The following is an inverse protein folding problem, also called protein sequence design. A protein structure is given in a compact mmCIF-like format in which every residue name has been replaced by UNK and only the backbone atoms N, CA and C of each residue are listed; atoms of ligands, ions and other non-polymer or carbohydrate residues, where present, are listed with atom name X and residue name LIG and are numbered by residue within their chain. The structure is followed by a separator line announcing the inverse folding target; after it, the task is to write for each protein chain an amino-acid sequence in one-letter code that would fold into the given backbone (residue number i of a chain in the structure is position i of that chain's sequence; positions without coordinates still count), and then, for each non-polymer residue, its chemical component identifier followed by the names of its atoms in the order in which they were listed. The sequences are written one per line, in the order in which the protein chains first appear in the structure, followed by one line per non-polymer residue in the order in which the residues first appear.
data_IF_019851998342
#
_entry.id   IF_019851998342
#
_cell.length_a   1.000
_cell.length_b   1.000
_cell.length_c   1.000
_cell.angle_alpha   90.00
_cell.angle_beta   90.00
_cell.angle_gamma   90.00
#
_symmetry.space_group_name_H-M   'P 1'
#
loop_
_entity.id
_entity.type
_entity.pdbx_description
1 polymer ?
#
# COMPACT_ATOMS: atom_id res chain seq x y z
N UNK A 1 11.50 8.10 -38.15
CA UNK A 1 9.93 8.06 -38.30
C UNK A 1 9.88 8.49 -36.47
N UNK A 2 9.08 9.21 -36.52
CA UNK A 2 8.33 10.00 -34.69
C UNK A 2 7.75 8.55 -34.26
N UNK A 3 7.87 7.68 -33.53
CA UNK A 3 6.72 7.17 -33.23
C UNK A 3 5.72 7.39 -32.69
N UNK A 4 4.40 7.57 -32.88
CA UNK A 4 3.14 8.11 -32.57
C UNK A 4 2.83 7.58 -31.32
N UNK A 5 3.12 8.19 -29.97
CA UNK A 5 2.73 7.61 -28.45
C UNK A 5 1.37 7.38 -28.98
N UNK A 6 0.74 6.07 -28.95
CA UNK A 6 -0.64 6.33 -29.28
C UNK A 6 -1.19 6.59 -27.74
N UNK A 7 -2.01 7.74 -27.91
CA UNK A 7 -2.64 8.35 -26.88
C UNK A 7 -3.64 7.47 -25.86
N UNK A 8 -3.78 7.79 -24.71
CA UNK A 8 -4.84 6.45 -24.26
C UNK A 8 -6.08 6.85 -24.34
N UNK A 9 -7.02 5.79 -24.94
CA UNK A 9 -7.99 5.71 -25.40
C UNK A 9 -8.79 7.12 -24.12
N UNK A 10 -9.60 7.55 -24.89
CA UNK A 10 -10.47 8.82 -23.58
C UNK A 10 -11.35 8.15 -22.70
N UNK A 11 -12.47 6.85 -22.98
CA UNK A 11 -12.75 6.67 -21.68
C UNK A 11 -11.85 5.83 -20.74
N UNK A 12 -10.70 4.91 -21.12
CA UNK A 12 -9.83 5.04 -20.45
C UNK A 12 -9.22 5.70 -19.26
N UNK A 13 -9.10 7.27 -19.33
CA UNK A 13 -8.81 8.31 -19.78
C UNK A 13 -9.43 8.66 -17.99
N UNK A 14 -10.87 8.67 -19.04
CA UNK A 14 -11.94 8.92 -17.95
C UNK A 14 -12.31 8.18 -16.48
N UNK A 15 -11.96 6.82 -16.78
CA UNK A 15 -12.04 5.84 -15.64
C UNK A 15 -11.32 5.71 -14.93
N UNK A 16 -9.88 6.44 -15.30
CA UNK A 16 -8.99 6.12 -14.31
C UNK A 16 -8.93 7.56 -13.57
N UNK A 17 -9.61 8.91 -14.04
CA UNK A 17 -10.00 9.72 -13.74
C UNK A 17 -10.74 9.83 -12.37
N UNK A 18 -12.12 8.97 -12.93
CA UNK A 18 -12.93 8.72 -11.75
C UNK A 18 -11.95 7.64 -10.56
N UNK A 19 -11.50 6.13 -10.61
CA UNK A 19 -11.14 6.15 -9.78
C UNK A 19 -10.12 6.44 -8.86
N UNK A 20 -8.93 7.34 -9.51
CA UNK A 20 -8.49 8.62 -8.78
C UNK A 20 -9.24 9.12 -7.72
N UNK A 21 -10.01 10.27 -8.31
CA UNK A 21 -11.13 11.06 -7.47
C UNK A 21 -11.97 10.20 -6.41
N UNK A 22 -11.88 8.83 -6.48
CA UNK A 22 -13.04 8.23 -5.17
C UNK A 22 -11.56 8.10 -4.90
N UNK A 23 -10.41 6.93 -4.90
CA UNK A 23 -9.06 6.62 -3.94
C UNK A 23 -8.68 7.69 -3.32
N UNK A 24 -8.46 9.18 -4.13
CA UNK A 24 -8.21 10.05 -3.17
C UNK A 24 -9.16 11.17 -2.04
N UNK A 25 -10.21 10.70 -2.59
CA UNK A 25 -10.99 10.97 -1.38
C UNK A 25 -11.34 10.45 -0.28
N UNK A 26 -12.01 9.09 -0.76
CA UNK A 26 -12.47 7.86 0.48
C UNK A 26 -11.49 6.96 1.12
N UNK A 27 -10.38 6.50 0.25
CA UNK A 27 -8.97 6.06 0.67
C UNK A 27 -8.08 6.65 1.06
N UNK A 28 -7.34 7.01 0.20
CA UNK A 28 -5.97 7.77 0.48
C UNK A 28 -5.90 8.95 1.30
N UNK A 29 -5.46 9.41 2.36
CA UNK A 29 -5.73 10.68 2.98
C UNK A 29 -5.15 12.46 2.11
N UNK A 30 -3.42 11.54 1.91
CA UNK A 30 -2.39 12.34 1.58
C UNK A 30 -1.67 11.33 0.79
N UNK A 31 -1.09 11.76 -0.38
CA UNK A 31 -0.40 11.07 -1.23
C UNK A 31 1.18 12.08 -1.33
N UNK A 32 2.37 11.09 -0.86
CA UNK A 32 3.88 11.97 -1.32
C UNK A 32 4.51 11.14 -1.98
N UNK A 33 5.36 11.72 -2.92
CA UNK A 33 5.95 11.49 -3.74
C UNK A 33 7.64 11.96 -3.90
N UNK A 34 8.58 11.11 -3.54
CA UNK A 34 9.95 11.43 -3.69
C UNK A 34 10.90 10.98 -4.44
N UNK A 35 12.15 11.90 -5.23
CA UNK A 35 12.36 11.42 -5.93
C UNK A 35 11.88 11.36 -7.55
N UNK A 36 10.96 12.63 -7.61
CA UNK A 36 10.20 12.25 -9.06
C UNK A 36 11.23 12.68 -9.85
N UNK A 37 12.46 13.45 -10.07
CA UNK A 37 13.49 13.44 -10.86
C UNK A 37 13.82 12.24 -11.63
N UNK A 38 13.89 11.39 -10.85
CA UNK A 38 14.78 9.87 -11.45
C UNK A 38 13.72 9.54 -12.12
N UNK A 39 12.01 9.85 -12.23
CA UNK A 39 11.45 9.17 -13.11
C UNK A 39 11.88 9.47 -14.72
N UNK A 40 12.27 8.33 -15.54
CA UNK A 40 12.52 8.88 -17.07
C UNK A 40 11.73 9.47 -18.03
N UNK A 41 12.38 9.87 -19.17
CA UNK A 41 11.45 10.81 -19.43
C UNK A 41 10.42 10.05 -20.31
N UNK A 42 9.20 10.49 -20.82
CA UNK A 42 8.22 9.95 -21.83
C UNK A 42 8.57 9.56 -23.29
N UNK A 43 9.02 8.11 -23.16
CA UNK A 43 9.39 7.54 -24.10
C UNK A 43 10.48 6.53 -24.07
N UNK A 44 11.41 6.68 -23.24
CA UNK A 44 12.65 6.09 -22.47
C UNK A 44 11.25 4.59 -22.01
N UNK A 45 12.66 3.72 -21.94
CA UNK A 45 12.38 2.38 -22.31
C UNK A 45 12.60 1.49 -20.62
N UNK A 46 11.62 1.28 -19.77
CA UNK A 46 11.95 0.98 -18.22
C UNK A 46 10.89 0.32 -17.95
N UNK A 47 11.62 -1.04 -17.04
CA UNK A 47 10.46 -1.60 -16.32
C UNK A 47 10.48 -0.96 -14.90
N UNK A 48 9.47 -0.71 -14.00
CA UNK A 48 9.59 -0.52 -12.54
C UNK A 48 9.34 -1.44 -11.93
N UNK A 49 10.37 -1.63 -11.03
CA UNK A 49 10.16 -2.50 -9.84
C UNK A 49 10.19 -1.93 -8.41
N UNK A 50 9.11 -2.61 -7.67
CA UNK A 50 8.18 -2.30 -6.33
C UNK A 50 8.74 -3.50 -5.52
N UNK A 51 8.55 -2.98 -4.22
CA UNK A 51 8.12 -3.75 -3.14
C UNK A 51 6.64 -4.26 -2.71
N UNK A 52 6.77 -5.11 -2.67
CA UNK A 52 4.72 -5.53 -2.48
C UNK A 52 4.11 -5.64 -1.53
N UNK A 53 3.17 -5.16 -0.81
CA UNK A 53 3.14 -4.98 0.82
C UNK A 53 1.39 -5.27 0.83
N UNK A 54 0.63 -4.73 -0.24
CA UNK A 54 -0.61 -4.32 -0.38
C UNK A 54 -1.82 -4.47 -1.54
N UNK A 55 -1.38 -5.88 -2.06
CA UNK A 55 -2.16 -6.45 -3.27
C UNK A 55 -2.01 -5.87 -4.46
N UNK A 56 -3.69 -5.14 -4.68
CA UNK A 56 -3.71 -4.42 -5.74
C UNK A 56 -3.53 -3.15 -5.61
N UNK A 57 -3.95 -2.69 -4.57
CA UNK A 57 -3.86 -1.81 -3.59
C UNK A 57 -2.00 -0.55 -4.04
N UNK A 58 -0.93 -1.64 -3.96
CA UNK A 58 0.15 -0.76 -4.68
C UNK A 58 0.53 -0.57 -5.99
N UNK A 59 -0.33 -1.24 -6.82
CA UNK A 59 -0.15 -0.85 -8.06
C UNK A 59 -0.92 0.29 -8.69
N UNK A 60 -2.36 0.11 -7.73
CA UNK A 60 -3.53 1.21 -8.35
C UNK A 60 -2.81 2.68 -7.78
N UNK A 61 -2.25 2.87 -6.27
CA UNK A 61 -1.92 3.93 -5.64
C UNK A 61 -0.46 4.31 -6.57
N UNK A 62 0.38 3.44 -7.29
CA UNK A 62 1.45 3.71 -7.99
C UNK A 62 0.97 4.75 -9.28
N UNK A 63 0.26 3.68 -10.09
CA UNK A 63 -0.46 4.24 -11.82
C UNK A 63 -1.00 5.61 -11.00
N UNK A 64 -1.67 6.12 -9.97
CA UNK A 64 -1.76 7.87 -9.56
C UNK A 64 -1.23 8.60 -9.18
N UNK A 65 0.41 7.49 -8.97
CA UNK A 65 1.39 9.09 -8.59
C UNK A 65 2.18 9.43 -9.73
N UNK A 66 1.76 8.84 -11.23
CA UNK A 66 2.12 9.25 -12.77
C UNK A 66 1.39 9.83 -13.25
N UNK A 67 1.86 10.98 -13.89
CA UNK A 67 0.88 11.65 -15.06
C UNK A 67 -0.27 10.51 -16.02
N UNK A 68 -1.27 11.44 -15.72
CA UNK A 68 -2.46 10.35 -16.93
C UNK A 68 -1.95 9.69 -17.70
N UNK A 69 -1.26 10.50 -18.55
CA UNK A 69 -1.45 10.45 -19.94
C UNK A 69 -0.02 9.27 -20.14
N UNK A 70 0.44 9.16 -18.87
CA UNK A 70 1.65 7.86 -19.11
C UNK A 70 0.76 6.53 -19.12
N UNK A 71 0.92 5.62 -19.92
CA UNK A 71 0.35 4.44 -20.27
C UNK A 71 1.26 3.42 -19.60
N UNK A 72 0.80 2.62 -18.52
CA UNK A 72 1.65 1.97 -17.72
C UNK A 72 0.97 0.36 -17.66
N UNK A 73 1.42 -0.32 -17.82
CA UNK A 73 1.33 -1.92 -17.79
C UNK A 73 1.72 -2.65 -16.40
N UNK A 74 0.40 -3.46 -15.90
CA UNK A 74 0.65 -4.30 -14.93
C UNK A 74 1.32 -6.15 -15.42
N UNK A 75 1.85 -6.26 -14.49
CA UNK A 75 2.12 -7.68 -14.57
C UNK A 75 1.47 -8.27 -13.41
N UNK A 76 0.26 -9.38 -13.48
CA UNK A 76 -0.12 -9.59 -12.57
C UNK A 76 -0.44 -11.07 -13.03
N UNK A 77 -0.72 -12.36 -11.84
CA UNK A 77 -0.93 -13.49 -12.07
C UNK A 77 -1.97 -13.91 -12.73
N UNK A 78 -1.50 -14.90 -13.72
CA UNK A 78 -2.48 -15.72 -14.83
C UNK A 78 -3.59 -16.02 -14.20
N UNK A 79 -4.18 -16.14 -13.15
CA UNK A 79 -5.28 -17.07 -12.24
C UNK A 79 -6.45 -15.83 -12.35
N UNK A 80 -6.08 -14.90 -11.89
CA UNK A 80 -6.82 -13.56 -12.43
C UNK A 80 -7.51 -13.22 -13.46
N UNK A 81 -7.00 -13.94 -14.28
CA UNK A 81 -7.51 -13.97 -15.82
C UNK A 81 -8.73 -15.10 -15.89
N UNK A 82 -8.33 -16.07 -15.45
CA UNK A 82 -9.23 -17.44 -15.90
C UNK A 82 -10.98 -17.16 -14.92
N UNK A 83 -11.52 -16.12 -14.65
CA UNK A 83 -12.70 -15.62 -14.13
C UNK A 83 -13.68 -15.28 -15.35
N UNK A 84 -13.86 -14.88 -16.25
CA UNK A 84 -14.20 -15.09 -17.57
C UNK A 84 -14.09 -14.24 -18.63
N UNK A 85 -14.34 -14.05 -20.01
CA UNK A 85 -14.08 -13.56 -21.01
C UNK A 85 -14.04 -11.88 -21.04
N UNK A 86 -15.10 -11.44 -20.41
CA UNK A 86 -15.47 -9.84 -20.15
C UNK A 86 -14.70 -9.33 -18.95
N UNK A 87 -14.48 -10.30 -18.03
CA UNK A 87 -13.63 -9.36 -16.83
C UNK A 87 -11.98 -9.69 -17.82
N UNK A 88 -11.65 -10.80 -18.49
CA UNK A 88 -10.23 -10.51 -18.81
C UNK A 88 -10.24 -9.95 -19.87
N UNK A 89 -11.10 -9.52 -21.17
CA UNK A 89 -11.12 -8.21 -21.56
C UNK A 89 -10.91 -6.79 -20.73
N UNK A 90 -11.48 -6.99 -20.01
CA UNK A 90 -11.57 -5.76 -19.13
C UNK A 90 -10.22 -5.39 -18.50
N UNK A 91 -9.75 -6.47 -18.08
CA UNK A 91 -8.45 -6.43 -16.85
C UNK A 91 -7.66 -6.27 -18.30
N UNK A 92 -7.36 -6.86 -19.79
CA UNK A 92 -6.44 -6.09 -20.57
C UNK A 92 -6.65 -4.77 -20.58
N UNK A 93 -7.74 -4.52 -20.90
CA UNK A 93 -8.51 -3.05 -21.30
C UNK A 93 -7.44 -1.66 -20.47
N UNK A 94 -7.57 -2.07 -19.13
CA UNK A 94 -6.74 -1.87 -18.06
C UNK A 94 -5.21 -1.58 -18.33
N UNK A 95 -4.86 -2.29 -18.85
CA UNK A 95 -3.31 -2.58 -19.00
C UNK A 95 -2.75 -3.71 -18.05
N UNK A 96 -3.29 -4.41 -17.57
CA UNK A 96 -2.97 -5.50 -17.17
C UNK A 96 -2.48 -6.84 -17.93
N UNK A 97 -1.25 -7.54 -17.48
CA UNK A 97 -1.06 -8.52 -18.19
C UNK A 97 -0.59 -9.56 -17.60
N UNK A 98 -0.93 -11.12 -17.73
CA UNK A 98 -0.91 -12.34 -16.93
C UNK A 98 0.34 -12.82 -16.97
N UNK A 99 1.41 -13.02 -15.94
CA UNK A 99 2.07 -13.91 -15.63
C UNK A 99 2.14 -15.44 -14.95
N UNK A 100 2.79 -16.46 -15.25
CA UNK A 100 2.13 -17.74 -15.51
C UNK A 100 3.24 -18.06 -14.26
N UNK A 101 3.06 -18.69 -13.16
CA UNK A 101 4.64 -18.91 -12.28
C UNK A 101 5.13 -20.57 -12.90
N UNK A 102 6.20 -19.99 -13.16
CA UNK A 102 7.02 -21.39 -13.28
C UNK A 102 6.99 -22.49 -12.93
N UNK A 103 6.99 -23.93 -12.51
CA UNK A 103 7.27 -24.77 -11.36
C UNK A 103 5.56 -25.01 -10.57
N UNK A 104 4.41 -24.88 -10.97
CA UNK A 104 3.01 -25.06 -10.62
C UNK A 104 2.31 -25.07 -11.86
N UNK A 105 2.26 -25.26 -13.15
CA UNK A 105 1.24 -24.94 -13.91
C UNK A 105 1.33 -25.70 -15.31
N UNK A 106 2.96 -26.85 -15.24
CA UNK A 106 3.45 -27.48 -16.23
C UNK A 106 3.82 -26.60 -17.52
N UNK A 107 4.21 -27.44 -18.55
CA UNK A 107 5.19 -27.06 -19.55
C UNK A 107 4.42 -26.02 -20.22
N UNK A 108 2.88 -25.75 -20.33
CA UNK A 108 2.20 -24.66 -21.14
C UNK A 108 2.48 -22.88 -20.60
N UNK A 109 3.00 -23.22 -19.22
CA UNK A 109 3.36 -22.15 -18.78
C UNK A 109 4.39 -21.59 -19.03
N UNK A 110 5.42 -22.52 -19.49
CA UNK A 110 7.11 -21.57 -19.86
C UNK A 110 6.41 -21.18 -21.66
N UNK A 111 5.77 -21.57 -22.32
CA UNK A 111 5.94 -21.38 -23.69
C UNK A 111 4.69 -20.09 -23.56
N UNK A 112 3.79 -20.02 -22.95
CA UNK A 112 3.04 -18.34 -22.07
C UNK A 112 3.78 -17.39 -21.52
N UNK A 113 5.20 -17.97 -20.67
CA UNK A 113 5.64 -16.64 -20.62
C UNK A 113 6.65 -16.23 -21.71
N UNK A 114 7.13 -17.01 -22.00
CA UNK A 114 8.20 -16.70 -23.23
C UNK A 114 7.06 -15.62 -23.92
N UNK A 115 5.79 -16.25 -24.81
CA UNK A 115 5.05 -15.02 -25.53
C UNK A 115 4.41 -13.57 -24.50
N UNK A 116 4.46 -13.65 -23.42
CA UNK A 116 4.79 -12.62 -22.22
C UNK A 116 5.60 -11.67 -22.66
N UNK A 117 6.70 -12.18 -22.34
CA UNK A 117 8.04 -11.83 -22.38
C UNK A 117 8.04 -11.24 -24.11
N UNK A 118 7.94 -11.33 -25.48
CA UNK A 118 7.26 -10.74 -26.70
C UNK A 118 6.73 -9.39 -26.38
N UNK A 119 5.40 -9.94 -25.94
CA UNK A 119 4.32 -8.79 -25.51
C UNK A 119 5.06 -7.72 -24.90
N UNK A 120 5.73 -7.85 -23.65
CA UNK A 120 6.19 -6.99 -22.90
C UNK A 120 7.83 -5.96 -23.76
N UNK A 121 8.72 -6.83 -24.62
CA UNK A 121 9.16 -6.32 -25.20
C UNK A 121 8.93 -5.42 -26.13
N UNK A 122 7.88 -5.67 -26.91
CA UNK A 122 6.98 -4.65 -27.83
C UNK A 122 6.57 -3.41 -27.05
N UNK A 123 6.03 -3.96 -25.65
CA UNK A 123 5.03 -2.73 -24.85
C UNK A 123 6.71 -1.89 -24.62
N UNK A 124 7.86 -2.03 -24.20
CA UNK A 124 8.43 -1.28 -23.62
C UNK A 124 9.16 -0.25 -24.93
N UNK A 125 9.95 -1.50 -26.10
CA UNK A 125 10.52 -0.82 -27.63
C UNK A 125 9.47 0.40 -27.80
N UNK A 126 7.73 0.28 -27.70
CA UNK A 126 7.18 1.62 -27.64
C UNK A 126 7.70 2.52 -27.17
N UNK A 127 7.77 2.80 -25.72
CA UNK A 127 8.03 3.58 -25.24
C UNK A 127 6.95 3.96 -23.92
N UNK A 128 6.47 2.57 -23.61
CA UNK A 128 5.37 2.25 -22.34
C UNK A 128 6.35 1.69 -21.49
N UNK A 129 6.16 1.64 -19.82
CA UNK A 129 6.52 1.30 -18.92
C UNK A 129 5.63 0.14 -18.41
N UNK A 130 6.15 -0.91 -17.57
CA UNK A 130 5.81 -1.58 -17.06
C UNK A 130 6.21 -2.11 -15.37
N UNK A 131 4.61 -2.13 -14.81
CA UNK A 131 5.64 -2.20 -13.34
C UNK A 131 5.23 -3.83 -13.19
N UNK A 132 6.37 -4.14 -12.38
CA UNK A 132 6.62 -5.89 -11.93
C UNK A 132 6.90 -5.56 -10.38
N UNK A 133 6.36 -6.02 -9.76
CA UNK A 133 6.83 -6.90 -8.35
C UNK A 133 7.70 -7.86 -8.44
N UNK A 134 8.66 -8.05 -8.33
CA UNK A 134 10.25 -8.69 -7.89
C UNK A 134 9.79 -10.10 -7.40
N UNK A 135 9.22 -9.60 -6.04
CA UNK A 135 8.72 -10.15 -4.91
C UNK A 135 7.92 -11.58 -5.17
N UNK A 136 8.40 -13.01 -5.16
CA UNK A 136 7.03 -14.25 -5.38
C UNK A 136 6.44 -14.14 -4.85
N UNK A 137 5.79 -13.26 -3.49
CA UNK A 137 4.73 -12.91 -2.88
C UNK A 137 4.69 -11.46 -2.72
N UNK A 138 3.30 -11.21 -1.62
CA UNK A 138 3.45 -10.55 -0.84
C UNK A 138 3.33 -10.55 0.49
N UNK A 139 3.99 -9.27 1.25
CA UNK A 139 3.80 -9.74 2.41
C UNK A 139 3.35 -8.36 3.41
N UNK A 140 2.83 -8.18 4.74
CA UNK A 140 2.20 -7.60 4.96
C UNK A 140 2.98 -6.68 6.33
N UNK A 141 4.64 -7.01 5.88
CA UNK A 141 5.69 -6.60 6.66
C UNK A 141 6.52 -5.38 6.50
N UNK A 142 7.33 -4.36 7.20
CA UNK A 142 8.09 -3.71 6.36
C UNK A 142 9.31 -4.78 6.29
N UNK A 143 9.38 -5.82 5.02
CA UNK A 143 10.72 -6.10 5.24
C UNK A 143 10.26 -6.72 3.30
N UNK A 144 11.90 -6.96 2.94
CA UNK A 144 11.74 -7.43 1.43
C UNK A 144 11.68 -9.02 1.60
N UNK A 145 11.04 -9.74 0.80
CA UNK A 145 10.92 -11.21 0.44
C UNK A 145 12.09 -11.24 -0.57
N UNK A 146 12.55 -12.60 -0.49
CA UNK A 146 13.39 -12.87 -1.97
C UNK A 146 13.00 -12.38 -3.44
N UNK A 147 14.32 -11.54 -3.88
CA UNK A 147 13.52 -10.79 -5.59
C UNK A 147 13.84 -12.32 -6.31
N UNK A 148 12.71 -12.81 -6.96
CA UNK A 148 12.90 -13.44 -8.18
C UNK A 148 13.99 -12.80 -9.62
N UNK A 149 14.08 -13.29 -10.45
CA UNK A 149 15.53 -12.96 -11.37
C UNK A 149 14.73 -12.41 -12.73
N UNK A 150 13.24 -12.89 -12.42
CA UNK A 150 11.83 -12.61 -14.06
C UNK A 150 11.82 -11.44 -14.28
N UNK A 151 12.34 -10.31 -13.51
CA UNK A 151 11.70 -9.05 -13.94
C UNK A 151 13.04 -8.69 -14.64
N UNK A 152 14.44 -9.06 -14.63
CA UNK A 152 15.67 -8.83 -15.30
C UNK A 152 15.52 -9.44 -16.13
N UNK A 153 14.98 -10.98 -16.08
CA UNK A 153 14.66 -11.72 -17.58
C UNK A 153 14.30 -11.19 -18.64
N UNK A 154 12.99 -10.35 -18.26
CA UNK A 154 11.88 -9.48 -19.25
C UNK A 154 12.66 -8.56 -19.71
N UNK A 155 13.42 -7.54 -18.70
CA UNK A 155 14.01 -6.42 -19.71
C UNK A 155 15.36 -6.82 -20.30
N UNK A 156 16.54 -7.92 -20.01
CA UNK A 156 17.29 -8.29 -21.14
C UNK A 156 16.85 -9.03 -22.73
N UNK A 157 15.64 -9.47 -22.17
CA UNK A 157 14.74 -10.20 -23.24
C UNK A 157 14.11 -8.41 -24.33
N UNK A 158 13.56 -7.54 -23.57
CA UNK A 158 13.17 -6.58 -24.47
C UNK A 158 14.65 -5.86 -25.35
N UNK A 159 15.94 -5.65 -24.51
CA UNK A 159 17.23 -5.28 -24.95
C UNK A 159 17.36 -6.00 -26.18
N UNK A 160 17.02 -7.23 -26.04
CA UNK A 160 17.35 -8.52 -26.95
C UNK A 160 16.59 -8.22 -28.22
N UNK A 161 15.22 -7.74 -28.05
CA UNK A 161 14.52 -7.45 -29.05
C UNK A 161 14.54 -6.26 -29.85
N UNK A 162 15.15 -5.24 -29.35
CA UNK A 162 15.90 -4.32 -30.27
C UNK A 162 17.34 -4.30 -30.66
N UNK A 163 17.54 -5.91 -30.43
CA UNK A 163 18.81 -6.10 -31.08
C UNK A 163 20.42 -5.02 -30.49
N UNK A 164 19.94 -5.37 -29.10
CA UNK A 164 20.78 -4.46 -27.60
C UNK A 164 21.32 -2.93 -27.94
N UNK A 165 20.35 -2.19 -29.31
CA UNK A 165 21.23 -0.74 -29.63
C UNK A 165 20.70 0.16 -28.84
N UNK A 166 19.47 0.06 -27.57
CA UNK A 166 18.87 0.99 -27.05
C UNK A 166 18.90 0.54 -25.51
N UNK A 167 19.08 1.85 -24.72
CA UNK A 167 19.06 0.89 -23.84
C UNK A 167 18.09 0.86 -22.71
N UNK A 168 17.85 -0.46 -22.14
CA UNK A 168 17.05 -0.76 -20.94
C UNK A 168 16.84 -0.40 -19.53
N UNK A 169 16.16 0.22 -18.73
CA UNK A 169 16.61 0.84 -17.75
C UNK A 169 15.61 -0.05 -16.61
N UNK A 170 16.03 -0.39 -15.52
CA UNK A 170 15.10 -0.79 -14.40
C UNK A 170 15.17 0.39 -13.00
N UNK A 171 13.50 0.46 -12.92
CA UNK A 171 13.25 1.85 -12.01
C UNK A 171 13.38 0.98 -10.22
N UNK A 172 13.73 1.45 -9.60
CA UNK A 172 13.70 1.16 -8.34
C UNK A 172 12.95 2.06 -7.45
N UNK A 173 12.15 1.09 -7.02
CA UNK A 173 10.63 2.11 -6.74
C UNK A 173 10.67 1.12 -5.19
N UNK A 174 10.15 2.02 -4.17
CA UNK A 174 9.41 1.36 -2.83
C UNK A 174 8.36 2.44 -2.72
N UNK A 175 7.75 2.05 -1.95
CA UNK A 175 6.03 2.56 -1.21
C UNK A 175 5.75 2.10 0.08
N UNK A 176 5.27 3.32 0.85
CA UNK A 176 5.28 2.95 2.58
C UNK A 176 3.81 3.49 2.84
N UNK A 177 2.66 2.74 3.42
CA UNK A 177 1.71 3.34 3.88
C UNK A 177 1.28 3.63 5.48
N UNK A 178 0.89 4.60 5.89
CA UNK A 178 0.56 5.10 7.39
C UNK A 178 -0.46 3.94 8.14
N UNK A 179 -1.13 3.11 7.62
CA UNK A 179 -1.82 2.15 7.66
C UNK A 179 -2.44 1.40 6.42
N UNK A 180 -2.11 -0.25 6.51
CA UNK A 180 -2.70 -1.27 5.74
C UNK A 180 -3.97 -1.60 5.11
N UNK A 181 -4.66 -1.37 6.55
CA UNK A 181 -5.81 -2.26 6.67
C UNK A 181 -7.54 -1.33 6.81
N UNK A 182 -7.05 -0.07 6.64
CA UNK A 182 -8.40 1.10 7.09
C UNK A 182 -8.24 2.10 5.77
N UNK A 183 -9.20 2.59 6.30
CA UNK A 183 -9.50 3.87 4.77
C UNK A 183 -8.19 5.15 5.30
N UNK A 184 -8.57 6.32 4.48
CA UNK A 184 -8.02 7.62 4.96
C UNK A 184 -6.45 7.17 5.44
N UNK A 185 -6.02 6.76 5.18
CA UNK A 185 -3.96 6.39 5.11
C UNK A 185 -3.33 7.14 4.10
N UNK A 186 -2.46 7.33 4.61
CA UNK A 186 -1.12 8.37 4.06
C UNK A 186 -0.21 7.06 2.83
N UNK A 187 -0.09 7.51 1.80
CA UNK A 187 0.72 7.01 1.22
C UNK A 187 1.89 8.00 0.53
N UNK A 188 3.07 6.83 0.74
CA UNK A 188 4.17 7.47 0.13
C UNK A 188 5.17 6.18 -0.92
N UNK A 189 5.39 7.32 -2.15
CA UNK A 189 5.90 6.68 -3.55
C UNK A 189 7.44 7.40 -3.15
N UNK A 190 8.75 6.47 -3.30
CA UNK A 190 10.16 6.70 -3.06
C UNK A 190 10.42 5.89 -5.18
N UNK A 191 11.21 7.31 -5.52
CA UNK A 191 11.90 6.29 -6.57
C UNK A 191 13.28 6.76 -6.09
N UNK A 192 13.90 5.63 -6.45
CA UNK A 192 15.19 5.52 -6.77
C UNK A 192 15.58 6.09 -8.06
N UNK A 193 17.05 5.49 -8.39
CA UNK A 193 17.98 6.23 -9.59
C UNK A 193 17.58 5.09 -10.56
N UNK A 194 17.25 5.57 -11.73
CA UNK A 194 17.43 4.23 -12.54
C UNK A 194 18.42 3.58 -12.99
N UNK A 195 18.62 1.75 -13.23
CA UNK A 195 19.10 1.01 -13.40
C UNK A 195 19.50 0.69 -14.95
N UNK A 196 20.53 1.82 -15.72
CA UNK A 196 21.09 1.30 -16.86
C UNK A 196 21.08 -0.65 -17.56
N UNK A 197 20.63 -1.25 -18.09
CA UNK A 197 21.22 -2.39 -18.41
C UNK A 197 22.42 -2.47 -19.76
N UNK A 198 22.65 -1.01 -20.22
CA UNK A 198 23.01 -1.24 -21.96
C UNK A 198 24.85 -1.63 -20.74
N UNK A 199 25.09 -1.47 -19.55
CA UNK A 199 26.74 -2.00 -19.75
C UNK A 199 26.84 -3.18 -19.32
N UNK A 200 25.49 -3.79 -19.39
CA UNK A 200 25.69 -5.23 -18.70
C UNK A 200 25.34 -6.15 -20.04
N UNK A 201 24.93 -5.62 -20.99
CA UNK A 201 24.48 -6.29 -22.74
C UNK A 201 26.09 -7.12 -22.99
N UNK A 202 27.13 -7.04 -23.01
CA UNK A 202 28.52 -7.67 -23.24
C UNK A 202 28.54 -9.20 -22.44
N UNK A 203 28.46 -8.82 -21.31
CA UNK A 203 28.70 -9.80 -20.37
C UNK A 203 27.65 -10.70 -20.10
N UNK A 204 26.32 -9.79 -20.09
CA UNK A 204 25.11 -10.89 -20.13
C UNK A 204 24.96 -11.85 -21.36
N UNK A 205 25.55 -11.71 -22.33
CA UNK A 205 25.42 -12.70 -23.49
C UNK A 205 26.34 -13.67 -23.63
N UNK A 206 27.13 -13.50 -22.38
CA UNK A 206 28.62 -14.81 -22.37
C UNK A 206 28.02 -15.47 -20.82
N UNK A 207 27.78 -14.17 -19.74
CA UNK A 207 27.19 -14.99 -18.84
C UNK A 207 25.85 -14.69 -17.99
N UNK A 208 24.87 -14.90 -18.55
CA UNK A 208 23.49 -14.71 -18.19
C UNK A 208 23.18 -14.94 -16.74
N UNK A 209 23.14 -16.11 -16.28
CA UNK A 209 23.05 -16.35 -14.83
C UNK A 209 23.79 -14.96 -14.02
N UNK A 210 24.80 -14.81 -13.93
CA UNK A 210 26.06 -13.81 -13.49
C UNK A 210 25.39 -12.47 -13.07
N UNK A 211 25.18 -11.99 -14.53
CA UNK A 211 24.59 -10.75 -14.56
C UNK A 211 23.00 -10.52 -14.11
N UNK A 212 22.06 -11.70 -14.06
CA UNK A 212 20.70 -11.54 -13.79
C UNK A 212 21.19 -11.22 -12.34
N UNK A 213 21.60 -12.37 -11.48
CA UNK A 213 21.72 -12.40 -10.09
C UNK A 213 22.47 -11.06 -9.75
N UNK A 214 23.30 -10.14 -10.22
CA UNK A 214 23.85 -8.77 -9.70
C UNK A 214 23.49 -7.33 -10.12
N UNK A 215 22.51 -7.57 -11.09
CA UNK A 215 21.51 -7.03 -11.16
C UNK A 215 20.17 -6.89 -10.34
N UNK A 216 19.74 -8.08 -10.12
CA UNK A 216 18.59 -8.36 -9.13
C UNK A 216 18.80 -8.03 -7.75
N UNK A 217 20.48 -8.35 -7.14
CA UNK A 217 21.27 -7.99 -5.86
C UNK A 217 21.04 -6.23 -5.72
N UNK A 218 21.61 -5.60 -6.75
CA UNK A 218 21.35 -4.18 -7.21
C UNK A 218 19.87 -3.21 -7.02
N UNK A 219 19.13 -3.85 -7.96
CA UNK A 219 17.52 -3.78 -7.47
C UNK A 219 17.13 -3.83 -5.96
N UNK A 220 16.99 -4.79 -5.87
CA UNK A 220 16.94 -5.18 -4.62
C UNK A 220 17.54 -4.58 -3.11
N UNK A 221 19.06 -4.31 -2.97
CA UNK A 221 19.50 -2.99 -2.16
C UNK A 221 18.75 -1.85 -2.41
N UNK A 222 18.46 -1.36 -3.95
CA UNK A 222 18.29 0.20 -4.09
C UNK A 222 16.43 0.01 -3.61
N UNK A 223 16.17 -0.55 -3.59
CA UNK A 223 14.52 -0.57 -2.97
C UNK A 223 14.78 -0.85 -1.57
N UNK A 224 15.13 -1.70 -0.67
CA UNK A 224 15.81 -2.00 0.63
C UNK A 224 16.17 -0.53 1.27
N UNK A 225 16.98 0.14 0.25
CA UNK A 225 17.61 1.43 1.01
C UNK A 225 16.52 2.61 1.45
N UNK A 226 15.48 2.24 -0.07
CA UNK A 226 14.12 3.49 0.27
C UNK A 226 12.98 3.19 1.12
N UNK A 227 12.94 1.89 1.33
CA UNK A 227 11.67 1.50 2.53
C UNK A 227 12.42 1.30 3.79
N UNK A 228 11.28 1.02 4.52
CA UNK A 228 11.34 0.71 6.14
C UNK A 228 11.70 -0.78 5.89
N UNK A 229 12.74 -1.33 6.83
CA UNK A 229 12.74 -2.68 6.89
C UNK A 229 13.01 -3.07 8.15
N UNK A 230 12.50 -3.97 8.46
CA UNK A 230 12.27 -4.49 10.04
C UNK A 230 12.60 -5.69 10.28
N UNK A 231 12.70 -6.20 9.17
CA UNK A 231 13.42 -7.71 9.48
C UNK A 231 12.15 -8.69 9.82
N UNK A 232 12.26 -9.71 9.50
CA UNK A 232 11.21 -11.02 9.97
C UNK A 232 11.39 -11.27 11.37
N UNK A 233 12.74 -11.59 11.84
CA UNK A 233 12.63 -11.76 12.90
C UNK A 233 11.93 -10.80 14.40
N UNK A 234 11.36 -11.40 15.42
CA UNK A 234 10.18 -10.66 15.89
C UNK A 234 9.73 -9.13 15.40
N UNK A 235 8.99 -9.59 14.01
CA UNK A 235 8.35 -8.50 13.59
C UNK A 235 7.57 -7.84 14.51
N UNK A 236 6.70 -8.25 15.09
CA UNK A 236 5.25 -8.13 15.93
C UNK A 236 5.75 -7.32 17.00
N UNK A 237 6.76 -7.25 17.66
CA UNK A 237 7.55 -6.41 18.90
C UNK A 237 8.27 -4.86 18.34
N UNK A 238 8.74 -5.43 16.95
CA UNK A 238 9.36 -4.26 16.49
C UNK A 238 8.35 -3.60 15.99
N UNK A 239 7.36 -3.83 15.14
CA UNK A 239 6.21 -2.89 14.57
C UNK A 239 5.45 -2.50 16.10
N UNK A 240 5.37 -2.72 17.01
CA UNK A 240 4.72 -2.66 18.21
C UNK A 240 5.56 -1.36 18.95
N UNK A 241 6.31 -1.60 18.55
CA UNK A 241 7.32 -0.30 19.41
C UNK A 241 7.38 0.97 18.56
N UNK A 242 7.73 0.25 17.52
CA UNK A 242 8.14 1.92 16.33
C UNK A 242 6.34 2.83 16.35
N UNK A 243 5.27 1.86 16.45
CA UNK A 243 4.08 2.46 16.56
C UNK A 243 3.83 3.30 17.69
N UNK A 244 4.04 2.36 19.45
CA UNK A 244 3.64 2.70 20.38
C UNK A 244 4.46 4.48 20.64
N UNK A 245 4.04 4.46 21.75
CA UNK A 245 4.67 6.08 22.36
C UNK A 245 5.93 6.02 22.92
N UNK A 246 6.55 5.04 22.89
CA UNK A 246 7.97 4.34 23.37
C UNK A 246 9.28 4.72 21.77
N UNK A 247 8.32 5.45 20.63
CA UNK A 247 8.94 6.20 19.93
C UNK A 247 8.94 7.27 19.91
N UNK A 248 9.85 7.89 19.86
CA UNK A 248 9.39 9.68 20.34
C UNK A 248 8.90 10.57 18.62
N UNK A 249 8.59 9.67 17.89
CA UNK A 249 8.07 10.45 16.46
C UNK A 249 6.81 9.80 16.65
N UNK A 250 6.25 8.95 17.26
CA UNK A 250 4.62 8.68 17.44
C UNK A 250 3.82 10.00 17.71
N UNK A 251 4.39 10.28 18.83
CA UNK A 251 3.38 11.49 19.59
C UNK A 251 3.43 13.05 18.77
N UNK A 252 4.23 13.18 18.01
CA UNK A 252 4.70 14.37 16.91
C UNK A 252 4.07 14.14 15.57
N UNK A 253 3.61 15.41 15.27
CA UNK A 253 2.72 15.78 14.03
C UNK A 253 3.63 15.93 12.65
N UNK A 254 4.21 14.91 12.03
CA UNK A 254 4.95 14.52 10.77
C UNK A 254 3.73 13.69 10.24
N UNK A 255 4.90 14.67 8.85
CA UNK A 255 4.22 13.48 7.31
C UNK A 255 4.48 12.49 7.40
N UNK A 256 3.80 11.63 6.52
CA UNK A 256 4.41 10.51 6.26
C UNK A 256 5.57 10.43 6.01
N UNK A 257 6.62 10.69 4.82
CA UNK A 257 7.60 11.20 4.82
C UNK A 257 8.85 11.25 5.89
N UNK A 258 8.32 12.36 6.65
CA UNK A 258 9.14 12.50 8.09
C UNK A 258 8.98 11.36 8.69
N UNK A 259 8.03 11.22 9.69
CA UNK A 259 7.60 9.47 10.06
C UNK A 259 8.50 8.53 9.62
N UNK A 260 8.57 8.26 8.54
CA UNK A 260 9.77 6.91 7.78
C UNK A 260 10.87 7.28 8.35
N UNK A 261 11.34 8.34 7.79
CA UNK A 261 12.84 8.66 8.43
C UNK A 261 13.48 8.84 9.70
N UNK A 262 12.03 9.08 10.79
CA UNK A 262 12.15 8.52 11.81
C UNK A 262 12.03 6.85 12.57
N UNK A 263 11.46 6.50 11.82
CA UNK A 263 10.90 5.29 12.04
C UNK A 263 12.43 4.49 11.57
N UNK A 264 12.81 4.42 10.46
CA UNK A 264 14.18 4.05 9.77
C UNK A 264 15.13 3.37 11.57
N UNK A 265 15.28 5.48 11.88
CA UNK A 265 16.33 5.66 12.93
C UNK A 265 16.24 4.48 13.79
N UNK A 266 14.72 4.48 14.47
CA UNK A 266 14.36 4.02 15.34
C UNK A 266 14.81 2.61 15.43
N UNK A 267 14.00 2.00 14.20
CA UNK A 267 14.01 0.38 14.02
C UNK A 267 15.47 -0.02 13.95
N UNK A 268 16.54 0.64 13.48
CA UNK A 268 17.72 0.12 13.64
C UNK A 268 18.36 0.49 15.05
N UNK A 269 17.92 1.10 15.95
CA UNK A 269 17.99 1.05 17.57
C UNK A 269 17.95 0.42 18.17
N UNK A 270 16.44 -0.26 17.91
CA UNK A 270 15.73 -1.12 18.65
C UNK A 270 16.17 -2.99 17.80
N UNK A 271 16.95 -2.89 16.58
CA UNK A 271 16.34 -4.50 15.66
C UNK A 271 17.72 -4.91 16.97
N UNK A 272 19.01 -4.49 17.53
CA UNK A 272 20.02 -5.31 18.56
C UNK A 272 19.30 -5.92 19.91
N UNK A 273 18.39 -4.87 20.32
CA UNK A 273 18.06 -5.63 21.44
C UNK A 273 16.91 -6.55 21.59
N UNK A 274 16.28 -6.97 20.29
CA UNK A 274 15.29 -8.10 20.06
C UNK A 274 16.08 -9.25 20.33
N UNK A 275 17.50 -9.49 20.55
CA UNK A 275 17.96 -10.70 20.98
C UNK A 275 18.11 -11.08 22.55
N UNK A 276 17.79 -9.93 23.19
CA UNK A 276 17.16 -10.37 24.74
C UNK A 276 16.10 -10.30 24.97
N UNK A 277 15.84 -11.83 25.15
CA UNK A 277 14.45 -12.51 25.44
C UNK A 277 13.87 -12.12 26.48
N UNK A 278 14.05 -11.92 27.76
CA UNK A 278 13.48 -10.68 28.93
C UNK A 278 12.75 -9.30 28.14
N UNK A 279 13.40 -9.29 27.32
CA UNK A 279 12.71 -7.79 26.92
C UNK A 279 11.75 -7.95 25.98
N UNK A 280 11.88 -9.32 24.86
CA UNK A 280 10.96 -9.67 24.26
C UNK A 280 9.43 -9.94 24.73
N UNK A 281 9.81 -11.07 25.90
CA UNK A 281 8.87 -11.43 26.44
C UNK A 281 7.98 -10.35 27.35
N UNK A 282 8.90 -9.04 27.84
CA UNK A 282 7.76 -8.12 28.42
C UNK A 282 7.29 -7.14 27.22
N UNK A 283 7.57 -7.19 25.90
CA UNK A 283 7.08 -6.14 24.85
C UNK A 283 5.91 -7.32 24.73
N UNK A 284 5.50 -8.95 24.40
CA UNK A 284 4.60 -9.34 24.20
C UNK A 284 3.96 -9.00 25.16
N UNK A 285 3.91 -9.22 26.21
CA UNK A 285 3.00 -9.28 27.61
C UNK A 285 2.15 -7.90 27.51
N UNK A 286 3.17 -7.03 27.40
CA UNK A 286 2.32 -5.33 27.32
C UNK A 286 1.52 -5.26 26.13
N UNK A 287 1.94 -5.58 24.49
CA UNK A 287 0.73 -5.99 23.62
C UNK A 287 -0.32 -6.97 24.49
N UNK A 288 -0.04 -8.10 25.13
CA UNK A 288 -1.30 -8.73 25.37
C UNK A 288 -2.15 -7.92 26.06
N UNK A 289 -1.35 -7.70 27.24
CA UNK A 289 -2.69 -6.17 28.14
C UNK A 289 -3.00 -4.96 27.66
N UNK A 290 -2.60 -4.65 26.88
CA UNK A 290 -3.19 -3.27 25.93
C UNK A 290 -4.68 -4.29 24.67
N UNK A 291 -4.04 -5.09 24.10
CA UNK A 291 -4.55 -5.88 23.33
C UNK A 291 -6.28 -6.33 23.91
N UNK A 292 -6.25 -7.11 25.49
CA UNK A 292 -7.16 -7.15 26.20
C UNK A 292 -8.06 -6.34 26.90
N UNK A 293 -7.44 -5.11 27.20
CA UNK A 293 -7.99 -4.21 27.96
C UNK A 293 -8.49 -3.41 26.94
N UNK A 294 -7.91 -3.49 25.46
CA UNK A 294 -8.55 -2.89 24.36
C UNK A 294 -7.96 -1.05 23.84
N UNK A 295 -7.36 -1.02 24.45
CA UNK A 295 -6.60 0.37 24.48
C UNK A 295 -5.03 0.33 23.24
N UNK A 296 -4.76 2.30 23.25
CA UNK A 296 -3.51 1.92 22.61
C UNK A 296 -2.24 2.82 23.40
N UNK A 297 -1.44 2.03 23.50
CA UNK A 297 0.32 2.89 23.78
C UNK A 297 0.08 4.28 24.18
N UNK A 298 -0.31 4.61 23.04
CA UNK A 298 -0.27 6.34 22.99
C UNK A 298 -1.38 6.76 23.81
N UNK A 299 -1.70 6.23 24.26
CA UNK A 299 -3.29 7.03 25.48
C UNK A 299 -2.01 6.95 27.19
N UNK A 300 -0.81 6.31 27.24
CA UNK A 300 -0.22 6.23 28.34
C UNK A 300 1.10 7.09 27.70
N UNK A 301 1.02 7.85 26.91
CA UNK A 301 1.75 9.35 26.83
C UNK A 301 0.88 11.01 27.11
N UNK A 302 -0.68 10.87 26.64
CA UNK A 302 -1.70 11.05 26.71
C UNK A 302 -2.61 10.64 27.28
N UNK A 303 -2.86 10.39 28.52
CA UNK A 303 -4.22 10.17 29.07
C UNK A 303 -5.08 11.30 28.66
N UNK A 304 -6.41 10.20 28.89
CA UNK A 304 -7.60 10.91 28.29
C UNK A 304 -7.93 11.30 29.89
N UNK A 305 -9.30 12.10 29.85
CA UNK A 305 -9.62 13.03 31.17
C UNK A 305 -11.39 12.73 30.90
N UNK A 306 -11.53 12.76 31.88
CA UNK A 306 -13.18 11.92 32.32
C UNK A 306 -14.34 13.11 31.51
N UNK A 307 -13.68 14.40 31.64
CA UNK A 307 -14.46 15.69 31.02
C UNK A 307 -14.18 15.46 29.47
N UNK A 308 -13.44 15.39 29.21
CA UNK A 308 -13.14 15.05 27.52
C UNK A 308 -13.67 13.94 27.15
N UNK A 309 -13.77 12.62 27.57
CA UNK A 309 -14.64 11.67 27.50
C UNK A 309 -16.04 11.80 27.30
N UNK A 310 -16.61 12.42 28.18
CA UNK A 310 -17.86 12.53 28.09
C UNK A 310 -18.64 13.43 27.23
N UNK A 311 -17.32 14.56 27.21
CA UNK A 311 -17.43 15.76 26.06
C UNK A 311 -17.82 15.08 24.46
N UNK A 312 -16.73 14.33 24.16
CA UNK A 312 -16.67 13.59 22.94
C UNK A 312 -18.13 12.34 23.10
N UNK A 313 -17.88 11.88 24.06
CA UNK A 313 -19.50 11.26 23.78
C UNK A 313 -20.61 11.53 24.15
N UNK A 314 -21.05 12.52 24.63
CA UNK A 314 -22.15 13.71 24.38
C UNK A 314 -22.30 14.15 23.25
N UNK A 315 -21.18 14.89 22.30
CA UNK A 315 -21.10 14.66 20.74
C UNK A 315 -21.38 14.12 19.85
N UNK A 316 -20.58 12.92 20.36
CA UNK A 316 -20.95 11.52 19.15
C UNK A 316 -22.67 10.93 19.24
N UNK A 317 -23.21 11.08 20.68
CA UNK A 317 -24.78 10.86 20.98
C UNK A 317 -25.53 11.93 19.69
N UNK A 318 -25.05 12.97 19.93
CA UNK A 318 -25.69 14.04 19.22
C UNK A 318 -25.67 13.85 17.20
N UNK A 319 -24.52 13.78 17.19
CA UNK A 319 -24.45 13.61 15.63
C UNK A 319 -24.72 12.39 15.28
N UNK A 320 -25.25 11.13 16.12
CA UNK A 320 -25.41 9.79 15.75
C UNK A 320 -26.55 9.64 14.24
N UNK A 321 -27.82 10.44 14.52
CA UNK A 321 -28.24 10.71 13.28
C UNK A 321 -28.18 11.14 11.70
N UNK A 322 -27.12 12.19 12.20
CA UNK A 322 -26.00 12.37 10.90
C UNK A 322 -25.53 10.94 10.56
N UNK A 323 -24.40 10.50 11.57
CA UNK A 323 -23.88 9.34 11.29
C UNK A 323 -24.52 8.19 10.39
N UNK A 324 -25.89 7.85 11.11
CA UNK A 324 -26.68 6.47 10.57
C UNK A 324 -27.17 7.06 8.99
N UNK A 325 -27.27 8.30 8.67
CA UNK A 325 -27.39 8.78 7.46
C UNK A 325 -25.80 8.42 6.75
N UNK A 326 -25.20 8.98 7.09
CA UNK A 326 -24.05 9.02 6.23
C UNK A 326 -23.20 7.84 5.78
N UNK A 327 -24.05 6.62 6.74
CA UNK A 327 -23.31 5.26 6.43
C UNK A 327 -23.96 4.92 4.84
N UNK A 328 -24.90 5.12 4.52
CA UNK A 328 -25.74 4.87 3.13
C UNK A 328 -24.64 5.40 2.08
N UNK A 329 -24.51 5.32 0.66
CA UNK A 329 -23.77 3.10 1.23
C UNK A 329 -22.70 3.24 1.21
N UNK A 330 -21.87 3.62 1.87
CA UNK A 330 -20.51 3.55 2.51
C UNK A 330 -20.55 2.15 3.37
N UNK A 331 -21.98 2.05 4.53
CA UNK A 331 -21.58 0.98 4.86
C UNK A 331 -21.60 -0.59 3.82
N UNK A 332 -22.01 -0.61 3.45
CA UNK A 332 -22.16 -2.13 1.88
C UNK A 332 -20.15 -1.81 1.19
N UNK A 333 -19.89 -0.39 0.48
CA UNK A 333 -18.85 -0.78 0.17
C UNK A 333 -17.63 -0.89 1.12
N UNK A 334 -17.69 -0.70 2.38
CA UNK A 334 -16.47 -0.61 3.27
C UNK A 334 -16.45 -2.13 4.22
N UNK A 335 -17.65 -2.38 4.46
CA UNK A 335 -18.29 -4.02 4.97
C UNK A 335 -18.04 -5.39 4.18
N UNK A 336 -18.94 -5.40 2.95
CA UNK A 336 -19.06 -6.42 2.45
C UNK A 336 -17.83 -7.02 1.30
N UNK A 337 -17.22 -6.51 1.55
CA UNK A 337 -15.33 -6.71 1.02
C UNK A 337 -15.31 -8.06 1.93
N UNK A 338 -15.22 -7.56 3.22
CA UNK A 338 -14.58 -8.50 4.50
C UNK A 338 -15.41 -9.82 4.56
N UNK A 339 -16.58 -8.86 4.36
CA UNK A 339 -17.21 -10.77 4.12
C UNK A 339 -16.62 -11.60 3.03
N UNK A 340 -15.67 -11.13 2.21
CA UNK A 340 -15.74 -12.16 1.08
C UNK A 340 -14.26 -12.50 1.31
N UNK A 341 -13.79 -11.99 2.35
CA UNK A 341 -11.92 -12.37 2.94
C UNK A 341 -12.24 -13.12 4.03
N UNK A 342 -11.49 -14.75 3.47
CA UNK A 342 -12.25 -15.53 4.48
C UNK A 342 -10.36 -15.59 5.69
N UNK A 343 -9.80 -14.80 5.36
CA UNK A 343 -8.44 -15.63 5.97
C UNK A 343 -7.29 -14.23 6.09
N UNK A 344 -7.28 -14.01 4.42
CA UNK A 344 -5.89 -12.98 4.25
C UNK A 344 -6.20 -11.42 4.47
N UNK A 345 -6.19 -10.69 5.70
CA UNK A 345 -6.55 -9.37 5.81
C UNK A 345 -5.81 -8.45 4.98
N UNK A 346 -4.87 -8.75 4.34
CA UNK A 346 -3.86 -8.05 3.41
C UNK A 346 -4.91 -7.84 1.76
N UNK A 347 -5.93 -8.43 2.02
CA UNK A 347 -6.59 -8.19 0.47
C UNK A 347 -7.15 -7.17 0.89
N UNK A 348 -7.60 -6.59 2.26
CA UNK A 348 -8.56 -5.87 2.80
C UNK A 348 -9.04 -4.45 2.01
N UNK A 349 -7.89 -3.85 1.63
CA UNK A 349 -7.69 -2.79 0.95
C UNK A 349 -8.32 -2.98 -0.64
N UNK A 350 -7.52 -3.67 -1.21
CA UNK A 350 -7.91 -4.27 -2.87
C UNK A 350 -9.37 -4.54 -3.01
N UNK A 351 -10.03 -5.23 -2.16
CA UNK A 351 -11.01 -5.51 -2.34
C UNK A 351 -12.20 -4.51 -2.36
N UNK A 352 -11.59 -3.30 -1.27
CA UNK A 352 -12.53 -2.34 -0.17
C UNK A 352 -12.22 -1.25 -2.22
N UNK A 353 -11.30 -1.57 -2.80
CA UNK A 353 -11.13 -0.45 -4.26
C UNK A 353 -11.62 -1.00 -5.40
N UNK A 354 -11.46 -2.68 -5.24
CA UNK A 354 -12.20 -3.04 -6.57
C UNK A 354 -13.23 -3.17 -6.69
N UNK A 355 -13.77 -4.17 -5.46
CA UNK A 355 -15.26 -3.94 -5.33
C UNK A 355 -16.53 -3.06 -5.24
N UNK A 356 -15.82 -2.06 -4.07
CA UNK A 356 -16.68 -0.70 -3.75
C UNK A 356 -16.56 0.49 -4.84
N UNK A 357 -15.36 0.96 -5.28
CA UNK A 357 -15.18 1.98 -6.41
C UNK A 357 -15.36 1.24 -7.50
N UNK A 358 -15.19 0.31 -8.03
CA UNK A 358 -15.49 -0.17 -9.65
C UNK A 358 -16.66 -0.97 -9.96
N UNK A 359 -16.90 -1.29 -9.06
CA UNK A 359 -18.53 -2.02 -9.24
C UNK A 359 -19.72 -1.34 -8.23
N UNK A 360 -19.50 -1.67 -6.78
CA UNK A 360 -20.93 -0.86 -5.89
C UNK A 360 -20.97 0.74 -5.77
N UNK A 361 -20.21 1.15 -6.08
CA UNK A 361 -20.62 2.81 -6.46
C UNK A 361 -21.40 3.42 -7.24
N UNK A 362 -20.98 2.78 -8.95
CA UNK A 362 -21.17 3.19 -10.23
C UNK A 362 -23.02 2.47 -10.05
N UNK A 363 -22.95 1.08 -9.49
CA UNK A 363 -24.25 0.35 -9.19
C UNK A 363 -25.30 1.19 -8.46
N UNK A 364 -24.93 1.53 -7.07
CA UNK A 364 -25.33 2.63 -6.17
C UNK A 364 -25.96 3.78 -7.04
N UNK A 365 -24.86 4.37 -6.83
CA UNK A 365 -25.48 5.67 -8.40
C UNK A 365 -25.98 5.52 -9.69
N UNK A 366 -26.60 4.46 -10.45
CA UNK A 366 -27.09 4.29 -10.96
C UNK A 366 -28.78 4.19 -10.29
N UNK A 367 -28.89 2.91 -9.34
CA UNK A 367 -29.97 2.57 -8.59
C UNK A 367 -30.42 4.08 -8.05
N UNK A 368 -29.79 4.57 -7.28
CA UNK A 368 -30.27 5.95 -6.93
C UNK A 368 -30.83 6.97 -8.18
N UNK A 369 -30.23 7.29 -9.04
CA UNK A 369 -30.91 8.30 -10.45
C UNK A 369 -31.85 7.59 -10.56
N UNK A 370 -32.01 6.26 -11.11
CA UNK A 370 -33.35 5.31 -11.30
C UNK A 370 -34.33 5.44 -10.11
N UNK A 371 -34.07 5.34 -9.13
CA UNK A 371 -35.38 5.14 -8.14
C UNK A 371 -35.70 7.01 -7.81
N UNK A 372 -34.85 7.43 -7.61
CA UNK A 372 -35.08 8.95 -7.17
C UNK A 372 -35.34 9.73 -8.94
N UNK A 373 -35.12 9.74 -9.53
CA UNK A 373 -35.00 10.35 -10.69
C UNK A 373 -36.14 9.80 -11.36
N UNK A 374 -36.37 8.50 -11.87
CA UNK A 374 -37.57 8.14 -12.37
C UNK A 374 -38.75 7.49 -11.91
N UNK A 375 -38.48 7.07 -10.80
CA UNK A 375 -39.51 6.46 -10.07
C UNK A 375 -40.56 8.21 -8.52
N UNK A 376 -39.74 9.09 -8.25
CA UNK A 376 -40.16 10.15 -7.67
C UNK A 376 -39.71 11.33 -8.25
N UNK A 377 -39.33 11.48 -9.51
CA UNK A 377 -38.50 12.90 -10.49
C UNK A 377 -38.44 13.50 -9.95
N UNK A 378 -36.94 13.38 -9.12
CA UNK A 378 -36.22 13.64 -8.27
C UNK A 378 -35.10 13.99 -8.65
N UNK A 379 -34.69 14.57 -10.09
CA UNK A 379 -33.05 14.12 -11.26
C UNK A 379 -32.05 14.87 -10.68
N UNK A 380 -32.54 16.14 -10.09
CA UNK A 380 -31.37 17.01 -9.58
C UNK A 380 -31.34 16.51 -8.15
N UNK A 381 -32.15 16.48 -7.22
CA UNK A 381 -31.71 16.18 -5.81
C UNK A 381 -30.92 14.66 -5.99
N UNK A 382 -31.05 13.56 -6.83
CA UNK A 382 -30.47 12.25 -6.99
C UNK A 382 -29.11 12.59 -7.13
N UNK A 383 -28.94 13.71 -8.45
CA UNK A 383 -27.25 14.18 -8.60
C UNK A 383 -26.62 14.72 -7.19
N UNK A 384 -27.28 15.47 -6.62
CA UNK A 384 -26.77 16.29 -5.71
C UNK A 384 -26.27 15.26 -4.19
N UNK A 385 -27.54 14.53 -4.46
CA UNK A 385 -27.44 13.11 -3.00
C UNK A 385 -25.92 12.15 -3.40
N UNK A 386 -25.73 11.80 -4.41
CA UNK A 386 -24.60 11.31 -4.77
C UNK A 386 -23.31 11.63 -4.65
N UNK A 387 -23.61 12.89 -4.90
CA UNK A 387 -22.26 14.11 -4.94
C UNK A 387 -21.67 14.24 -3.45
N UNK A 388 -22.80 14.32 -2.33
CA UNK A 388 -22.66 14.44 -0.85
C UNK A 388 -22.21 13.49 -0.70
N UNK A 389 -21.83 11.58 -1.10
CA UNK A 389 -21.48 10.60 -0.52
C UNK A 389 -20.38 11.07 0.12
N UNK A 390 -19.25 11.81 -1.08
CA UNK A 390 -17.81 12.01 -0.74
C UNK A 390 -17.93 12.66 0.58
N UNK A 391 -18.37 13.51 0.89
CA UNK A 391 -18.34 14.54 2.02
C UNK A 391 -18.72 13.52 3.40
N UNK A 392 -20.16 12.61 3.32
CA UNK A 392 -20.75 12.10 4.13
C UNK A 392 -19.98 10.51 4.25
N UNK A 393 -19.19 10.12 3.55
CA UNK A 393 -18.29 9.37 4.01
C UNK A 393 -16.84 9.28 4.79
N UNK A 394 -16.32 10.21 4.36
CA UNK A 394 -15.09 10.97 5.19
C UNK A 394 -15.64 11.55 6.54
N UNK A 395 -17.14 11.85 6.84
CA UNK A 395 -17.87 12.18 7.84
C UNK A 395 -18.21 10.61 8.65
N UNK A 396 -18.69 9.74 8.30
CA UNK A 396 -18.73 8.36 8.61
C UNK A 396 -17.29 7.77 9.16
N UNK A 397 -16.55 7.74 8.14
CA UNK A 397 -15.36 7.45 9.11
C UNK A 397 -14.68 8.51 10.15
N UNK A 398 -14.68 9.34 10.12
CA UNK A 398 -14.43 10.62 11.28
C UNK A 398 -15.15 10.07 12.30
N UNK A 399 -16.55 10.10 12.45
CA UNK A 399 -17.34 10.00 13.39
C UNK A 399 -17.08 8.18 14.45
N UNK A 400 -16.98 7.16 13.33
CA UNK A 400 -16.34 6.24 14.13
C UNK A 400 -15.24 5.95 14.35
N UNK A 401 -13.93 6.73 14.13
CA UNK A 401 -12.85 7.07 14.24
C UNK A 401 -13.58 7.55 16.34
N UNK A 402 -13.83 8.58 16.17
CA UNK A 402 -14.29 9.03 17.31
C UNK A 402 -14.96 8.48 18.19
N UNK A 403 -15.84 7.88 17.58
CA UNK A 403 -16.91 7.29 18.70
C UNK A 403 -15.78 5.57 19.23
N UNK A 404 -14.96 4.51 18.65
CA UNK A 404 -13.90 4.19 18.86
C UNK A 404 -12.98 4.44 20.01
N UNK A 405 -12.57 5.96 20.04
CA UNK A 405 -11.85 6.48 21.01
C UNK A 405 -12.00 6.55 22.75
N UNK A 406 -14.00 7.38 21.92
CA UNK A 406 -14.57 7.63 23.76
C UNK A 406 -14.42 5.61 24.05
N UNK A 407 -14.66 4.80 23.50
CA UNK A 407 -14.98 3.57 24.12
C UNK A 407 -13.39 3.05 24.39
N UNK A 408 -12.39 3.46 24.04
CA UNK A 408 -10.95 2.93 24.07
C UNK A 408 -10.63 3.67 25.80
N UNK A 409 -10.91 5.24 25.67
CA UNK A 409 -10.93 6.24 26.87
C UNK A 409 -11.93 5.91 27.89
N UNK A 410 -13.10 5.31 27.74
CA UNK A 410 -13.78 4.86 29.31
C UNK A 410 -13.26 3.49 29.67
N UNK A 411 -12.50 2.66 29.14
CA UNK A 411 -11.81 1.24 29.63
C UNK A 411 -10.78 1.83 29.94
N UNK A 412 -9.77 2.80 29.62
CA UNK A 412 -8.76 3.37 30.34
C UNK A 412 -9.12 4.00 31.68
N UNK A 413 -9.87 4.82 31.74
CA UNK A 413 -10.81 5.66 32.90
C UNK A 413 -10.91 4.63 33.96
N UNK A 414 -11.78 3.45 33.16
CA UNK A 414 -12.46 2.51 34.34
C UNK A 414 -11.92 1.23 34.94
N UNK A 415 -10.43 1.24 34.28
CA UNK A 415 -9.72 0.31 34.72
C UNK A 415 -8.23 0.41 35.15
N UNK A 416 -7.84 1.09 36.42
CA UNK A 416 -6.84 2.25 36.57
C UNK A 416 -6.13 1.04 37.15
N UNK A 417 -6.63 0.33 37.51
CA UNK A 417 -5.40 -0.73 38.24
C UNK A 417 -4.67 -1.19 37.06
N UNK A 418 -5.18 -2.20 35.61
CA UNK A 418 -4.68 -2.54 35.00
C UNK A 418 -3.99 -1.23 34.23
N UNK A 419 -4.27 -0.26 33.71
CA UNK A 419 -3.61 0.92 33.20
C UNK A 419 -1.84 1.37 34.08
N UNK A 420 -2.00 1.00 35.40
CA UNK A 420 -0.95 1.59 36.32
C UNK A 420 -0.17 0.13 36.08
N UNK A 421 -0.35 -1.33 36.06
CA UNK A 421 0.49 -2.60 35.58
C UNK A 421 1.01 -2.25 34.31
N UNK A 422 0.08 -1.78 32.99
CA UNK A 422 0.69 -1.47 31.94
C UNK A 422 1.77 -0.65 31.66
N UNK A 423 1.73 0.73 32.52
CA UNK A 423 2.40 1.83 32.88
C UNK A 423 3.94 1.44 33.25
N UNK A 424 3.69 0.58 34.87
CA UNK A 424 5.11 0.15 35.23
C UNK A 424 5.84 -1.49 34.01
N UNK A 425 5.30 -1.75 33.20
CA UNK A 425 5.87 -2.67 32.24
C UNK A 425 6.18 -1.95 31.30
N UNK A 426 5.56 -1.05 31.00
CA UNK A 426 6.29 0.18 30.08
C UNK A 426 7.32 1.10 30.01
N UNK A 427 7.00 1.74 31.25
CA UNK A 427 8.39 2.06 31.75
C UNK A 427 9.80 0.97 32.08
N UNK A 428 9.37 0.10 32.34
CA UNK A 428 10.83 -1.24 32.22
C UNK A 428 11.33 -1.28 30.68
N UNK A 429 10.59 -1.06 30.02
CA UNK A 429 10.48 -1.44 28.46
C UNK A 429 11.27 -0.36 28.21
N UNK A 430 10.92 0.98 28.05
CA UNK A 430 11.87 2.34 28.45
C UNK A 430 13.35 2.22 28.47
N UNK A 431 13.37 1.63 29.99
CA UNK A 431 14.57 1.62 30.52
C UNK A 431 15.30 1.27 30.26
N UNK A 432 15.05 -0.27 29.04
CA UNK A 432 15.90 -0.90 28.63
C UNK A 432 16.15 -0.45 27.19
N UNK A 433 15.54 0.12 26.68
CA UNK A 433 15.51 1.00 25.24
C UNK A 433 16.54 2.17 25.54
N UNK A 434 16.64 3.16 26.37
CA UNK A 434 16.95 4.74 26.91
C UNK A 434 18.80 4.19 26.83
N UNK A 435 18.85 3.15 27.80
CA UNK A 435 20.22 2.72 28.03
C UNK A 435 20.78 2.37 26.88
N UNK A 436 20.42 1.46 26.25
CA UNK A 436 21.28 1.02 25.21
C UNK A 436 21.26 2.26 23.95
N UNK A 437 20.09 3.56 23.76
CA UNK A 437 20.63 4.31 23.17
C UNK A 437 21.82 5.11 23.17
N UNK A 438 21.92 5.26 25.02
CA UNK A 438 22.53 6.25 25.51
C UNK A 438 24.38 5.41 25.16
N UNK A 439 24.53 4.34 25.33
CA UNK A 439 25.61 3.09 24.92
C UNK A 439 26.08 3.41 23.29
N UNK A 440 24.86 3.24 22.64
CA UNK A 440 25.94 3.29 20.91
C UNK A 440 25.84 5.26 21.04
N UNK A 441 25.68 6.29 21.87
CA UNK A 441 26.08 7.76 21.37
C UNK A 441 27.93 8.09 21.89
N UNK A 442 28.05 6.66 23.01
CA UNK A 442 29.39 6.72 23.37
C UNK A 442 30.76 5.71 23.06
N UNK A 443 30.12 5.08 21.72
CA UNK A 443 30.76 4.55 20.97
C UNK A 443 30.87 5.19 19.54
#
# INVERSE_FOLDING_TARGET
MATKHSLQKPGLVLYKSYINLINSTLMVRHRYTEGKENIPAKGEKYFIACNHQNAANDAINIAFAYPVDYLQHFVVRANVFSLNGAITSFLSWLGLMPAFRMGWEGGESLEENYRLFDRLAVRINQGRNVLVFPESGHTQGHYLDPFSTGLVRMAFHAAKYNDWKEDIKILPTAHHYSEYHDAQYDFLWMVGKPISLQPYYAEYQEHPYRVMREVTRRMRNAIQSMMLDEGKDHYAEKDFLRRSALNPATMKNLTLPERLAHDKVYVEQIKPLMDKEDLVEQIDELMEREAKLGIQDTMMAAPPSWAGTLAWGALCLLLLPLWVVSLWPHIICYWAPLALLKEDKMFTNSYRLILSIVILYPLFALITLLVMGLAWGLWWQSIVWILLWIPLGKFAWWYSQRAHNVIRSLRFLTHPSEVKAIAQLRERIRGIIDVASRLKKVV
#
